data_IF_172287350106
#
_entry.id   IF_172287350106
#
_cell.length_a   1.000
_cell.length_b   1.000
_cell.length_c   1.000
_cell.angle_alpha   90.00
_cell.angle_beta   90.00
_cell.angle_gamma   90.00
#
_symmetry.space_group_name_H-M   'P 1'
#
loop_
_entity.id
_entity.type
_entity.pdbx_description
1 polymer ?
#
# COMPACT_ATOMS: atom_id res chain seq x y z
N UNK A 1 -0.43 -11.77 -7.26
CA UNK A 1 0.56 -10.52 -7.18
C UNK A 1 -0.51 -9.41 -7.62
N UNK A 2 -1.24 -8.24 -7.09
CA UNK A 2 -2.23 -7.28 -7.44
C UNK A 2 -1.47 -6.15 -6.95
N UNK A 3 -1.94 -5.00 -7.78
CA UNK A 3 -1.80 -3.50 -7.73
C UNK A 3 -2.44 -2.80 -8.40
N UNK A 4 -2.23 -1.50 -7.41
CA UNK A 4 -3.39 -0.36 -7.92
C UNK A 4 -2.38 1.31 -7.89
N UNK A 5 -2.41 1.89 -9.30
CA UNK A 5 -2.34 3.10 -8.90
C UNK A 5 -2.87 4.39 -7.64
N UNK A 6 -1.87 4.95 -6.71
CA UNK A 6 -2.69 6.29 -5.46
C UNK A 6 -1.81 7.11 -5.94
N UNK A 7 -2.77 8.03 -5.52
CA UNK A 7 -2.69 9.90 -5.60
C UNK A 7 -1.95 9.98 -4.05
N UNK A 8 -1.19 10.62 -3.86
CA UNK A 8 -0.50 10.91 -2.36
C UNK A 8 0.06 12.52 -2.99
N UNK A 9 -0.18 13.35 -2.15
CA UNK A 9 0.13 14.71 -2.02
C UNK A 9 0.43 15.62 -3.56
N UNK A 10 -0.36 14.77 -5.14
CA UNK A 10 -0.24 14.88 -6.13
C UNK A 10 0.65 14.22 -6.86
N UNK A 11 1.08 13.16 -6.77
CA UNK A 11 2.46 12.75 -7.06
C UNK A 11 1.66 11.24 -6.97
N UNK A 12 1.73 10.19 -8.23
CA UNK A 12 1.14 9.10 -8.49
C UNK A 12 2.17 7.76 -8.31
N UNK A 13 2.28 6.46 -7.34
CA UNK A 13 2.49 5.85 -6.39
C UNK A 13 1.64 4.54 -7.21
N UNK A 14 2.71 3.84 -7.41
CA UNK A 14 2.44 2.31 -7.92
C UNK A 14 2.64 1.53 -6.79
N UNK A 15 1.30 0.86 -6.24
CA UNK A 15 1.60 0.11 -4.88
C UNK A 15 1.26 -1.42 -5.49
N UNK A 16 1.87 -1.78 -4.74
CA UNK A 16 2.16 -3.84 -5.45
C UNK A 16 1.79 -4.91 -4.13
N UNK A 17 1.14 -5.27 -3.99
CA UNK A 17 0.01 -5.99 -2.26
C UNK A 17 0.35 -7.45 -2.96
N UNK A 18 0.90 -7.99 -1.80
CA UNK A 18 1.29 -10.09 -2.03
C UNK A 18 1.47 -9.86 -0.80
N UNK A 19 0.70 -11.66 -0.58
CA UNK A 19 0.67 -12.23 0.82
C UNK A 19 1.40 -13.29 0.89
N UNK A 20 2.09 -13.05 2.43
CA UNK A 20 3.50 -14.10 2.78
C UNK A 20 2.47 -14.77 4.57
N UNK A 21 2.20 -15.81 4.63
CA UNK A 21 2.24 -16.50 5.99
C UNK A 21 1.08 -15.59 7.02
N UNK A 22 0.38 -15.06 6.53
CA UNK A 22 -0.86 -14.15 7.43
C UNK A 22 -0.48 -12.91 7.53
N UNK A 23 0.62 -12.59 6.74
CA UNK A 23 0.82 -11.04 6.43
C UNK A 23 0.40 -10.41 5.05
N UNK A 24 -0.12 -9.33 5.08
CA UNK A 24 0.00 -8.47 3.42
C UNK A 24 1.15 -7.77 3.51
N UNK A 25 1.93 -7.53 2.45
CA UNK A 25 2.61 -6.79 1.94
C UNK A 25 2.61 -5.68 0.57
N UNK A 26 2.91 -5.17 1.66
CA UNK A 26 2.27 -3.48 0.02
C UNK A 26 4.02 -3.11 -0.35
N UNK A 27 4.29 -2.81 -1.43
CA UNK A 27 5.65 -2.56 -1.75
C UNK A 27 5.34 -1.41 -2.68
N UNK A 28 5.92 -0.53 -2.61
CA UNK A 28 5.65 0.91 -2.95
C UNK A 28 7.38 1.48 -3.61
N UNK A 29 7.20 2.05 -4.97
CA UNK A 29 8.45 2.22 -5.22
C UNK A 29 7.94 3.69 -5.37
N UNK A 30 9.25 4.35 -4.46
CA UNK A 30 9.15 5.77 -4.03
C UNK A 30 11.26 6.25 -4.30
N UNK A 31 11.16 7.10 -5.20
CA UNK A 31 12.01 7.74 -5.34
C UNK A 31 13.29 6.93 -6.01
N UNK A 32 13.23 5.86 -6.70
CA UNK A 32 13.62 4.54 -7.43
C UNK A 32 13.99 3.87 -5.86
N UNK A 33 13.64 3.61 -4.60
CA UNK A 33 13.66 2.50 -3.56
C UNK A 33 12.73 2.06 -3.88
N UNK A 34 12.48 0.58 -3.88
CA UNK A 34 11.57 -0.02 -3.13
C UNK A 34 11.32 -0.45 -2.17
N UNK A 35 9.86 0.65 -1.32
CA UNK A 35 9.22 0.53 0.18
C UNK A 35 8.41 -0.38 0.11
N UNK A 36 8.33 -1.48 1.54
CA UNK A 36 7.55 -2.08 1.79
C UNK A 36 6.95 -2.36 3.09
N UNK A 37 5.61 -1.83 3.51
CA UNK A 37 5.06 -1.80 4.67
C UNK A 37 4.09 -3.10 4.62
N UNK A 38 4.45 -3.49 5.95
CA UNK A 38 3.49 -4.67 6.55
C UNK A 38 2.11 -4.73 7.03
N UNK A 39 1.14 -5.48 6.83
CA UNK A 39 0.07 -5.45 7.49
C UNK A 39 -0.45 -6.77 7.92
N UNK A 40 -0.87 -6.84 9.10
CA UNK A 40 -1.44 -7.78 9.62
C UNK A 40 -2.91 -8.93 8.64
N UNK A 41 -2.78 -9.61 8.48
CA UNK A 41 -3.99 -10.19 7.74
C UNK A 41 -5.51 -9.90 8.21
N UNK A 42 -5.35 -9.63 9.80
CA UNK A 42 -6.62 -9.83 10.16
C UNK A 42 -7.31 -8.03 9.88
N UNK A 43 -6.04 -7.24 9.46
CA UNK A 43 -6.32 -6.10 9.24
C UNK A 43 -6.16 -5.68 7.64
N UNK A 44 -5.98 -6.44 6.85
CA UNK A 44 -5.52 -7.05 5.37
C UNK A 44 -6.75 -7.17 4.56
N UNK A 45 -6.89 -5.99 3.89
CA UNK A 45 -7.67 -6.02 2.86
C UNK A 45 -7.95 -6.77 2.53
N UNK A 46 -9.83 -7.09 2.47
CA UNK A 46 -10.51 -7.77 1.55
C UNK A 46 -10.57 -6.83 0.38
N UNK A 47 -9.96 -7.23 -0.07
CA UNK A 47 -9.85 -7.37 -1.92
C UNK A 47 -10.88 -7.69 -2.54
N UNK A 48 -12.05 -7.47 -2.35
CA UNK A 48 -13.30 -8.05 -3.20
C UNK A 48 -12.76 -7.13 -4.88
N UNK A 49 -13.25 -8.24 -5.91
CA UNK A 49 -12.37 -7.94 -6.99
C UNK A 49 -13.02 -6.49 -7.58
N UNK A 50 -12.28 -5.51 -7.56
CA UNK A 50 -12.65 -4.00 -7.98
C UNK A 50 -12.44 -2.62 -6.70
N UNK A 51 -12.62 -3.87 -5.65
CA UNK A 51 -12.36 -2.25 -4.43
C UNK A 51 -11.60 -2.42 -3.45
N UNK A 52 -10.98 -1.73 -3.19
CA UNK A 52 -9.99 -1.41 -2.10
C UNK A 52 -10.94 -0.98 -1.11
N UNK A 53 -10.50 -1.24 0.17
CA UNK A 53 -11.02 -0.53 1.37
C UNK A 53 -10.44 0.96 1.51
N UNK A 54 -11.35 1.61 1.60
CA UNK A 54 -10.83 3.66 2.02
C UNK A 54 -10.47 3.36 2.84
N UNK A 55 -10.26 2.50 4.10
CA UNK A 55 -9.47 2.65 5.60
C UNK A 55 -8.28 2.55 5.53
N UNK A 56 -7.96 1.00 4.12
CA UNK A 56 -6.61 1.00 3.68
C UNK A 56 -5.80 2.09 2.88
N UNK A 57 -6.50 2.36 1.88
CA UNK A 57 -5.97 3.28 1.09
C UNK A 57 -5.73 4.65 1.82
N UNK A 58 -6.17 4.86 3.06
CA UNK A 58 -6.06 6.21 3.93
C UNK A 58 -4.70 5.80 4.75
N UNK A 59 -4.56 4.83 5.33
CA UNK A 59 -3.06 4.28 5.83
C UNK A 59 -2.35 4.12 4.70
N UNK A 60 -2.28 3.44 3.76
CA UNK A 60 -1.05 3.37 2.75
C UNK A 60 -0.47 4.95 2.10
N UNK A 61 -1.58 5.81 2.23
CA UNK A 61 -1.14 7.27 1.83
C UNK A 61 -0.42 7.69 3.09
N UNK A 62 -0.84 7.59 4.44
CA UNK A 62 -0.24 7.93 5.56
C UNK A 62 1.22 7.65 5.85
N UNK A 63 1.29 6.19 5.40
CA UNK A 63 2.82 5.35 5.38
C UNK A 63 3.39 5.91 4.25
N UNK A 64 3.04 6.37 3.14
CA UNK A 64 4.03 6.64 2.12
C UNK A 64 3.97 8.20 2.38
N UNK A 65 3.14 9.10 3.15
CA UNK A 65 3.65 10.61 3.40
C UNK A 65 4.63 10.61 4.29
N UNK A 66 4.40 9.75 5.53
CA UNK A 66 5.40 9.65 6.68
C UNK A 66 6.57 9.72 6.04
N UNK A 67 6.89 8.34 5.22
CA UNK A 67 8.14 7.72 4.71
C UNK A 67 9.03 9.27 4.35
N UNK A 68 8.10 9.96 3.28
CA UNK A 68 8.87 11.40 2.44
C UNK A 68 8.86 12.34 3.08
N UNK A 69 8.52 12.19 4.70
CA UNK A 69 9.00 13.59 5.67
C UNK A 69 10.06 13.09 6.44
N UNK A 70 10.50 12.33 6.54
CA UNK A 70 11.94 11.24 7.50
C UNK A 70 13.04 11.82 6.76
#
# INVERSE_FOLDING_TARGET
MQNFWMKVRGDFYNVNITSIQGMQLCMVDIMNEQVTFEFPQKEACRFQAKRVDPSLLREFAHRIESYLQS
#
